data_IF_201631855585
#
_entry.id   IF_201631855585
#
_cell.length_a   1.000
_cell.length_b   1.000
_cell.length_c   1.000
_cell.angle_alpha   90.00
_cell.angle_beta   90.00
_cell.angle_gamma   90.00
#
_symmetry.space_group_name_H-M   'P 1'
#
loop_
_entity.id
_entity.type
_entity.pdbx_description
1 polymer ?
#
# COMPACT_ATOMS: atom_id res chain seq x y z
N UNK A 1 -52.05 1.21 -22.03
CA UNK A 1 -50.88 1.31 -20.23
C UNK A 1 -50.37 0.15 -20.74
N UNK A 2 -48.76 0.52 -20.83
CA UNK A 2 -48.05 -0.70 -21.07
C UNK A 2 -47.31 -0.48 -19.94
N UNK A 3 -47.42 -1.64 -18.65
CA UNK A 3 -46.46 -1.47 -17.82
C UNK A 3 -45.31 -1.95 -17.99
N UNK A 4 -44.00 -1.35 -17.85
CA UNK A 4 -42.79 -2.08 -18.55
C UNK A 4 -42.16 -2.58 -17.27
N UNK A 5 -42.18 -3.74 -17.57
CA UNK A 5 -40.95 -4.51 -16.31
C UNK A 5 -39.94 -4.21 -16.43
N UNK A 6 -39.03 -4.13 -15.61
CA UNK A 6 -37.25 -4.20 -16.10
C UNK A 6 -37.05 -5.10 -16.10
N UNK A 7 -35.55 -5.46 -16.61
CA UNK A 7 -35.10 -7.27 -17.19
C UNK A 7 -34.85 -7.94 -16.30
N UNK A 8 -35.57 -9.08 -16.09
CA UNK A 8 -35.42 -9.78 -15.31
C UNK A 8 -33.44 -9.83 -15.17
N UNK A 9 -32.80 -9.69 -13.82
CA UNK A 9 -31.30 -10.01 -14.03
C UNK A 9 -31.05 -11.41 -13.45
N UNK A 10 -30.18 -11.65 -14.09
CA UNK A 10 -29.47 -13.38 -13.92
C UNK A 10 -30.25 -14.43 -13.03
N UNK A 11 -30.91 -15.05 -13.29
CA UNK A 11 -31.19 -16.48 -12.72
C UNK A 11 -30.62 -17.45 -12.72
N UNK A 12 -28.97 -16.86 -12.95
CA UNK A 12 -27.75 -18.15 -12.67
C UNK A 12 -26.85 -17.68 -11.38
N UNK A 13 -27.54 -18.23 -9.94
CA UNK A 13 -26.65 -18.04 -8.54
C UNK A 13 -25.43 -19.53 -8.82
N UNK A 14 -24.60 -18.36 -9.79
CA UNK A 14 -22.96 -18.81 -9.72
C UNK A 14 -22.85 -18.90 -7.89
N UNK A 15 -23.17 -20.38 -7.27
CA UNK A 15 -22.65 -21.04 -5.30
C UNK A 15 -21.28 -19.90 -5.25
N UNK A 16 -21.09 -19.55 -4.12
CA UNK A 16 -19.82 -19.50 -3.95
C UNK A 16 -18.94 -20.66 -3.87
N UNK A 17 -18.37 -20.78 -3.97
CA UNK A 17 -17.44 -21.73 -3.65
C UNK A 17 -17.13 -21.72 -1.61
N UNK A 18 -16.95 -22.83 -1.11
CA UNK A 18 -16.84 -22.68 0.18
C UNK A 18 -15.39 -21.99 0.58
N UNK A 19 -15.52 -21.64 1.50
CA UNK A 19 -14.10 -21.02 2.11
C UNK A 19 -12.79 -22.21 2.29
N UNK A 20 -11.56 -22.33 1.59
CA UNK A 20 -10.11 -22.92 1.65
C UNK A 20 -10.69 -23.18 4.20
N UNK A 21 -11.15 -24.08 4.40
CA UNK A 21 -11.00 -24.48 5.82
C UNK A 21 -9.68 -24.28 6.73
N UNK A 22 -9.02 -23.82 5.93
CA UNK A 22 -7.67 -22.98 7.01
C UNK A 22 -7.62 -21.60 7.20
N UNK A 23 -8.93 -20.81 6.16
CA UNK A 23 -9.16 -19.28 6.48
C UNK A 23 -10.58 -19.66 7.20
N UNK A 24 -11.39 -20.48 7.54
CA UNK A 24 -12.61 -20.04 8.08
C UNK A 24 -12.07 -19.91 9.61
N UNK A 25 -11.34 -19.64 10.06
CA UNK A 25 -10.62 -19.41 11.26
C UNK A 25 -10.76 -17.81 11.54
N UNK A 26 -10.03 -17.24 10.48
CA UNK A 26 -9.82 -16.28 9.87
C UNK A 26 -10.56 -15.04 9.64
N UNK A 27 -11.49 -15.99 8.85
CA UNK A 27 -12.53 -15.73 8.22
C UNK A 27 -14.20 -14.90 9.40
N UNK A 28 -14.75 -16.03 10.16
CA UNK A 28 -15.21 -15.60 11.69
C UNK A 28 -14.60 -14.71 12.46
N UNK A 29 -13.54 -14.83 12.73
CA UNK A 29 -12.44 -13.83 13.26
C UNK A 29 -12.68 -12.59 12.55
N UNK A 30 -12.29 -11.67 11.21
CA UNK A 30 -12.79 -10.68 10.90
C UNK A 30 -14.06 -9.97 11.03
N UNK A 31 -14.89 -11.01 10.74
CA UNK A 31 -16.52 -10.23 11.20
C UNK A 31 -16.88 -9.63 12.34
N UNK A 32 -16.09 -9.70 13.55
CA UNK A 32 -16.21 -9.61 14.96
C UNK A 32 -14.81 -8.40 15.10
N UNK A 33 -13.83 -8.45 14.28
CA UNK A 33 -12.77 -7.70 14.42
C UNK A 33 -12.77 -6.15 13.45
N UNK A 34 -13.39 -6.49 12.41
CA UNK A 34 -12.94 -5.60 11.35
C UNK A 34 -13.87 -4.59 11.40
N UNK A 35 -14.00 -3.54 11.75
CA UNK A 35 -14.67 -1.93 11.49
C UNK A 35 -15.49 -2.28 10.03
N UNK A 36 -17.00 -1.98 9.95
CA UNK A 36 -17.59 -1.66 8.75
C UNK A 36 -16.98 -0.11 7.65
N UNK A 37 -17.02 -0.24 6.66
CA UNK A 37 -16.59 0.98 5.72
C UNK A 37 -17.20 1.99 5.91
N UNK A 38 -18.46 1.67 6.52
CA UNK A 38 -19.22 3.15 7.44
C UNK A 38 -19.42 3.38 8.52
N UNK A 39 -18.34 2.78 8.76
CA UNK A 39 -17.58 3.48 10.24
C UNK A 39 -16.22 3.95 10.18
N UNK A 40 -16.29 5.38 9.73
CA UNK A 40 -14.93 5.53 9.17
C UNK A 40 -14.01 6.00 10.02
N UNK A 41 -14.14 6.41 11.39
CA UNK A 41 -13.74 6.95 12.61
C UNK A 41 -13.50 5.70 13.29
N UNK A 42 -13.76 4.24 13.70
CA UNK A 42 -13.27 3.36 13.81
C UNK A 42 -12.35 2.45 13.00
N UNK A 43 -12.61 2.63 11.71
CA UNK A 43 -11.35 1.63 10.82
C UNK A 43 -10.27 2.73 10.94
N UNK A 44 -10.53 4.37 10.57
CA UNK A 44 -9.05 4.58 11.18
C UNK A 44 -8.18 4.73 12.58
N UNK A 45 -9.01 4.37 13.58
CA UNK A 45 -8.51 3.95 14.68
C UNK A 45 -8.13 2.40 14.58
N UNK A 46 -8.87 1.75 14.47
CA UNK A 46 -7.83 0.31 13.92
C UNK A 46 -6.77 0.46 13.19
N UNK A 47 -6.83 1.36 11.79
CA UNK A 47 -5.38 2.00 11.58
C UNK A 47 -4.31 2.04 12.59
N UNK A 48 -4.79 3.08 13.45
CA UNK A 48 -3.85 3.66 14.26
C UNK A 48 -2.83 2.29 15.38
N UNK A 49 -3.59 1.33 15.11
CA UNK A 49 -2.97 0.29 16.16
C UNK A 49 -1.47 -0.59 14.82
N UNK A 50 -1.22 -0.08 14.09
CA UNK A 50 -0.39 -0.03 12.90
C UNK A 50 1.14 0.97 13.45
N UNK A 51 2.11 0.32 13.86
CA UNK A 51 3.49 0.99 14.31
C UNK A 51 4.55 0.76 13.81
N UNK A 52 5.71 1.25 13.92
CA UNK A 52 6.90 0.54 13.60
C UNK A 52 7.58 0.18 14.66
N UNK A 53 6.98 0.83 16.01
CA UNK A 53 7.26 -0.51 17.40
C UNK A 53 6.45 -1.62 17.17
N UNK A 54 5.54 -2.15 16.96
CA UNK A 54 5.69 -3.33 16.74
C UNK A 54 5.75 -3.93 15.27
N UNK A 55 6.20 -3.57 14.22
CA UNK A 55 7.01 -4.16 13.12
C UNK A 55 8.50 -4.87 14.09
N UNK A 56 9.10 -3.87 14.26
CA UNK A 56 10.40 -3.96 15.08
C UNK A 56 10.21 -5.23 16.32
N UNK A 57 9.17 -5.28 17.07
CA UNK A 57 8.90 -6.45 17.87
C UNK A 57 8.78 -7.77 17.39
N UNK A 58 8.35 -7.58 15.93
CA UNK A 58 8.25 -8.88 14.94
C UNK A 58 9.26 -9.06 14.17
N UNK A 59 10.10 -8.16 13.75
CA UNK A 59 11.23 -8.34 12.77
C UNK A 59 12.47 -7.45 13.78
N UNK A 60 12.97 -8.17 14.43
CA UNK A 60 13.96 -7.36 15.31
C UNK A 60 15.37 -7.39 14.93
N UNK A 61 15.61 -7.76 13.65
CA UNK A 61 16.87 -7.76 13.08
C UNK A 61 16.84 -6.60 12.41
N UNK A 62 15.65 -5.96 11.68
CA UNK A 62 15.03 -4.55 11.71
C UNK A 62 15.95 -3.11 12.19
N UNK A 63 16.45 -2.65 11.42
CA UNK A 63 16.58 -1.23 11.87
C UNK A 63 15.41 -0.06 11.52
N UNK A 64 14.73 1.16 12.24
CA UNK A 64 13.92 2.10 11.52
C UNK A 64 14.21 3.14 11.55
N UNK A 65 13.86 3.97 10.32
CA UNK A 65 14.66 5.67 10.62
C UNK A 65 13.17 6.06 9.74
N UNK A 66 12.95 6.98 10.03
CA UNK A 66 11.86 8.18 9.45
C UNK A 66 12.04 9.34 8.97
N UNK A 67 11.83 9.74 7.72
CA UNK A 67 12.19 10.89 7.19
C UNK A 67 10.78 11.79 6.93
N UNK A 68 11.04 12.75 6.89
CA UNK A 68 10.28 13.68 5.98
C UNK A 68 10.99 14.45 4.76
N UNK A 69 9.92 14.54 4.03
CA UNK A 69 10.30 14.64 2.24
C UNK A 69 9.45 15.45 1.75
N UNK A 70 9.82 16.33 0.78
CA UNK A 70 9.07 17.42 0.45
C UNK A 70 8.36 16.48 -0.50
N UNK A 71 7.11 17.15 -0.57
CA UNK A 71 5.99 17.04 -1.59
C UNK A 71 6.58 16.98 -3.43
N UNK A 72 5.42 16.74 -4.43
CA UNK A 72 5.81 17.10 -5.42
C UNK A 72 5.98 18.30 -5.87
N UNK A 73 5.13 19.36 -5.56
CA UNK A 73 5.15 20.66 -5.64
C UNK A 73 5.88 21.67 -4.57
N UNK A 74 6.20 22.68 -4.98
CA UNK A 74 6.86 23.35 -4.45
C UNK A 74 5.41 24.27 -3.55
N UNK A 75 5.36 24.08 -2.20
CA UNK A 75 4.83 24.38 -1.22
C UNK A 75 3.68 23.30 -0.59
N UNK A 76 3.89 22.29 -1.29
CA UNK A 76 3.45 20.81 -0.80
C UNK A 76 3.58 20.69 0.70
N UNK A 77 2.64 20.02 1.52
CA UNK A 77 3.13 19.42 3.14
C UNK A 77 4.25 18.22 2.12
N UNK A 78 4.65 18.17 3.73
CA UNK A 78 5.75 17.43 3.73
C UNK A 78 5.18 15.84 3.70
N UNK A 79 5.95 14.84 3.46
CA UNK A 79 5.18 13.13 3.26
C UNK A 79 6.05 12.50 4.12
N UNK A 80 5.11 11.90 5.19
CA UNK A 80 6.50 10.85 5.89
C UNK A 80 6.74 9.90 5.43
N UNK A 81 8.23 9.25 5.25
CA UNK A 81 8.54 7.74 5.04
C UNK A 81 9.18 7.14 6.22
N UNK A 82 8.43 5.81 6.23
CA UNK A 82 9.50 4.69 6.76
C UNK A 82 10.19 4.22 6.54
N UNK A 83 11.64 3.56 6.92
CA UNK A 83 12.26 3.00 6.21
C UNK A 83 12.69 1.82 6.96
N UNK A 84 12.33 0.82 6.92
CA UNK A 84 12.89 -0.32 7.25
C UNK A 84 14.40 -1.35 6.87
N UNK A 85 15.33 -1.62 7.54
CA UNK A 85 16.71 -1.65 6.87
C UNK A 85 17.39 -3.18 7.47
N UNK A 86 17.69 -3.73 7.31
CA UNK A 86 18.69 -4.95 8.04
C UNK A 86 19.82 -4.39 8.66
N UNK A 87 19.85 -4.89 9.88
CA UNK A 87 20.87 -4.44 11.35
C UNK A 87 22.36 -4.48 10.67
N UNK A 88 22.49 -5.81 9.79
CA UNK A 88 23.63 -6.12 9.41
C UNK A 88 23.69 -6.77 7.76
N UNK A 89 23.61 -5.86 7.06
CA UNK A 89 22.97 -6.17 5.68
C UNK A 89 24.47 -7.47 4.86
N UNK A 90 24.37 -8.16 4.06
CA UNK A 90 25.42 -8.89 3.27
C UNK A 90 25.48 -8.19 2.55
N UNK A 91 25.29 -7.63 1.54
CA UNK A 91 25.29 -6.38 0.77
C UNK A 91 25.67 -4.84 0.81
N UNK A 92 26.46 -4.32 0.62
CA UNK A 92 25.90 -2.61 0.36
C UNK A 92 24.31 -1.94 -0.06
N UNK A 93 24.37 -2.70 -1.61
CA UNK A 93 23.21 -2.12 -2.42
C UNK A 93 22.13 -3.43 -2.09
N UNK A 94 20.79 -3.28 -1.78
CA UNK A 94 19.73 -4.21 -1.58
C UNK A 94 18.47 -3.76 -2.43
N UNK A 95 17.96 -4.98 -2.77
CA UNK A 95 16.53 -4.77 -3.71
C UNK A 95 15.09 -3.70 -2.68
N UNK A 96 14.42 -3.22 -2.97
CA UNK A 96 13.84 -2.48 -2.37
C UNK A 96 12.35 -2.53 -2.40
N UNK A 97 11.64 -2.73 -1.23
CA UNK A 97 9.94 -2.73 -1.60
C UNK A 97 9.13 -1.28 -1.02
N UNK A 98 9.16 -0.54 -2.05
CA UNK A 98 8.26 0.74 -1.97
C UNK A 98 6.60 0.62 -2.04
N UNK A 99 6.26 0.13 -0.58
CA UNK A 99 4.80 -0.31 -0.13
C UNK A 99 3.98 1.33 -0.10
N UNK A 100 3.04 0.89 -0.70
CA UNK A 100 1.74 2.41 -0.68
C UNK A 100 0.58 1.00 -0.18
N UNK A 101 0.54 1.36 0.89
CA UNK A 101 -0.78 1.18 2.12
C UNK A 101 -2.24 0.48 1.54
N UNK A 102 -2.78 -0.04 1.77
CA UNK A 102 -4.38 -0.20 1.75
C UNK A 102 -5.15 0.77 2.29
N UNK A 103 -6.14 0.48 2.76
CA UNK A 103 -7.69 1.01 3.34
C UNK A 103 -8.49 1.99 2.43
N UNK A 104 -8.70 1.73 1.32
CA UNK A 104 -9.76 2.23 0.47
C UNK A 104 -9.12 4.05 0.64
N UNK A 105 -8.18 4.52 0.38
CA UNK A 105 -7.50 5.74 0.46
C UNK A 105 -8.48 6.75 1.46
N UNK A 106 -9.22 6.53 2.33
CA UNK A 106 -9.48 7.06 3.30
C UNK A 106 -8.83 6.85 4.58
N UNK A 107 -8.56 5.21 4.51
CA UNK A 107 -7.83 4.84 6.32
C UNK A 107 -6.71 4.04 5.77
N UNK A 108 -6.10 3.42 6.92
CA UNK A 108 -4.71 3.14 6.71
C UNK A 108 -3.42 3.87 7.36
N UNK A 109 -2.38 3.26 7.48
CA UNK A 109 -1.18 4.33 7.52
C UNK A 109 0.02 4.17 6.82
N UNK A 110 1.20 4.43 6.82
CA UNK A 110 2.46 3.39 6.57
C UNK A 110 2.88 2.38 7.03
N UNK A 111 2.06 1.79 8.08
CA UNK A 111 2.17 0.62 8.86
C UNK A 111 1.23 -0.50 8.40
N UNK A 112 0.10 -0.36 7.88
CA UNK A 112 -1.13 -1.24 8.02
C UNK A 112 -0.48 -1.79 7.32
N UNK A 113 -0.63 -3.45 7.18
CA UNK A 113 -0.16 -4.44 6.60
C UNK A 113 1.23 -5.11 5.92
N UNK A 114 2.00 -4.17 6.60
CA UNK A 114 3.87 -3.99 6.33
C UNK A 114 4.31 -4.93 6.14
N UNK A 115 4.04 -5.64 7.92
CA UNK A 115 4.32 -6.95 8.50
C UNK A 115 4.39 -8.17 7.85
N UNK A 116 3.25 -8.28 6.84
CA UNK A 116 2.87 -9.16 5.98
C UNK A 116 3.79 -9.16 4.74
N UNK A 117 3.45 -8.15 4.17
CA UNK A 117 4.76 -8.05 3.58
C UNK A 117 6.15 -8.01 3.59
N UNK A 118 6.65 -7.70 4.78
CA UNK A 118 8.11 -7.95 5.32
C UNK A 118 8.10 -9.83 5.41
N UNK A 119 7.55 -10.63 5.37
CA UNK A 119 7.31 -12.24 5.34
C UNK A 119 7.18 -12.69 4.03
N UNK A 120 6.46 -12.39 3.29
CA UNK A 120 7.09 -11.75 1.57
C UNK A 120 8.04 -12.25 1.08
N UNK A 121 9.01 -11.35 1.84
CA UNK A 121 10.52 -11.10 1.58
C UNK A 121 11.42 -11.38 2.12
N UNK A 122 11.23 -12.95 3.23
CA UNK A 122 11.68 -13.53 4.41
C UNK A 122 13.22 -14.16 4.06
N UNK A 123 13.59 -14.69 2.68
CA UNK A 123 14.69 -14.80 2.27
C UNK A 123 15.17 -14.11 1.29
N UNK A 124 15.22 -12.73 1.04
CA UNK A 124 15.80 -11.62 0.43
C UNK A 124 16.31 -10.75 1.22
N UNK A 125 17.52 -10.50 1.49
CA UNK A 125 17.52 -8.97 2.60
C UNK A 125 16.90 -7.78 1.37
N UNK A 126 15.60 -7.19 2.14
CA UNK A 126 15.36 -6.36 1.30
C UNK A 126 15.61 -4.70 2.36
N UNK A 127 15.16 -3.50 1.94
CA UNK A 127 14.99 -2.60 2.21
C UNK A 127 13.09 -2.13 2.34
N UNK A 128 12.43 -2.03 3.69
CA UNK A 128 11.17 -1.47 3.25
C UNK A 128 10.53 -0.29 3.12
N UNK A 129 10.67 0.48 2.23
CA UNK A 129 9.90 1.69 2.40
C UNK A 129 8.93 2.29 2.54
N UNK A 130 8.56 2.53 3.07
CA UNK A 130 6.38 2.22 3.53
C UNK A 130 6.38 4.54 3.75
N UNK A 131 5.05 5.08 2.82
CA UNK A 131 4.36 6.56 2.47
C UNK A 131 3.87 6.42 3.18
N UNK A 132 3.60 7.59 3.89
CA UNK A 132 2.17 7.93 4.55
C UNK A 132 1.75 8.82 3.60
N UNK A 133 0.72 8.68 3.10
CA UNK A 133 0.09 9.31 1.61
C UNK A 133 -1.21 9.86 2.49
N UNK A 134 -1.81 10.93 1.94
CA UNK A 134 -2.56 12.06 2.42
C UNK A 134 -4.09 11.44 2.38
N UNK A 135 -4.81 11.23 2.86
CA UNK A 135 -6.33 10.52 3.19
C UNK A 135 -7.15 10.98 2.47
N UNK A 136 -8.29 10.45 2.00
CA UNK A 136 -9.87 10.48 1.34
C UNK A 136 -10.35 11.43 2.34
N UNK A 137 -11.52 12.08 2.91
CA UNK A 137 -12.17 12.87 2.09
C UNK A 137 -11.23 14.52 1.90
N UNK A 138 -10.28 14.30 3.06
CA UNK A 138 -9.33 15.23 3.49
C UNK A 138 -8.84 16.14 2.34
N UNK A 139 -7.95 15.47 1.43
CA UNK A 139 -7.30 15.11 0.47
C UNK A 139 -7.51 13.98 -0.46
N UNK A 140 -8.84 14.71 -1.23
CA UNK A 140 -9.26 14.29 -2.64
C UNK A 140 -8.27 13.82 -3.82
N UNK A 141 -7.80 12.79 -4.50
CA UNK A 141 -7.43 12.17 -5.92
C UNK A 141 -7.23 14.05 -6.13
N UNK A 142 -5.92 14.17 -7.23
CA UNK A 142 -4.73 12.95 -6.50
C UNK A 142 -3.67 12.96 -6.04
N UNK A 143 -3.85 13.93 -4.99
CA UNK A 143 -3.27 14.01 -3.64
C UNK A 143 -2.14 12.46 -3.03
N UNK A 144 -3.33 11.89 -2.36
CA UNK A 144 -2.33 10.54 -2.26
C UNK A 144 -1.26 10.11 -3.69
N UNK A 145 -1.78 10.22 -4.96
CA UNK A 145 -0.84 9.55 -6.19
C UNK A 145 -0.01 10.50 -5.38
N UNK A 146 0.18 11.80 -5.87
CA UNK A 146 1.27 12.81 -5.93
C UNK A 146 2.10 12.21 -4.46
N UNK A 147 1.46 11.93 -3.47
CA UNK A 147 2.48 12.00 -2.24
C UNK A 147 3.60 10.48 -2.82
N UNK A 148 2.52 9.57 -2.88
CA UNK A 148 3.41 8.57 -3.42
C UNK A 148 4.45 8.46 -4.48
N UNK A 149 4.36 9.29 -5.44
CA UNK A 149 5.46 9.66 -6.60
C UNK A 149 6.32 10.38 -5.95
N UNK A 150 6.20 11.22 -5.46
CA UNK A 150 7.06 12.26 -4.52
C UNK A 150 7.98 11.46 -4.21
N UNK A 151 7.36 10.59 -2.65
CA UNK A 151 8.18 9.97 -2.13
C UNK A 151 9.35 8.71 -2.89
N UNK A 152 8.39 7.95 -3.55
CA UNK A 152 9.14 7.55 -4.60
C UNK A 152 10.28 8.30 -5.26
N UNK A 153 10.43 9.29 -5.99
CA UNK A 153 11.46 10.21 -6.39
C UNK A 153 12.51 10.49 -5.18
N UNK A 154 12.15 10.59 -4.31
CA UNK A 154 12.72 10.90 -2.88
C UNK A 154 13.53 9.66 -2.25
N UNK A 155 13.24 8.41 -2.42
CA UNK A 155 13.72 7.50 -2.27
C UNK A 155 14.79 7.00 -3.68
N UNK A 156 14.50 7.20 -4.48
CA UNK A 156 15.23 6.82 -5.89
C UNK A 156 16.49 8.04 -5.76
N UNK A 157 16.21 9.42 -5.19
CA UNK A 157 16.89 10.33 -5.55
C UNK A 157 18.18 9.68 -4.45
N UNK A 158 17.71 9.14 -2.81
CA UNK A 158 18.83 9.07 -2.15
C UNK A 158 18.97 7.53 -1.57
N UNK A 159 18.62 7.03 -2.85
CA UNK A 159 19.50 5.60 -2.87
C UNK A 159 20.50 4.97 -2.24
N UNK A 160 21.67 5.79 -2.50
CA UNK A 160 22.92 5.19 -1.86
C UNK A 160 22.68 5.74 -0.27
N UNK A 161 22.41 6.30 -0.16
CA UNK A 161 22.26 6.74 1.58
C UNK A 161 21.67 5.86 2.10
N UNK A 162 20.67 5.16 1.31
CA UNK A 162 19.45 4.10 2.16
C UNK A 162 20.15 2.60 1.73
N UNK A 163 21.25 2.26 0.78
CA UNK A 163 22.20 1.31 0.74
C UNK A 163 20.90 0.90 -0.24
N UNK A 164 20.16 1.27 -1.17
CA UNK A 164 19.44 0.51 -1.78
C UNK A 164 19.74 0.58 -3.36
N UNK A 165 19.88 -0.17 -4.13
CA UNK A 165 19.53 -0.29 -5.56
C UNK A 165 18.46 0.10 -6.10
N UNK A 166 18.61 0.91 -7.19
CA UNK A 166 17.18 2.09 -7.66
C UNK A 166 16.71 1.43 -8.97
N UNK A 167 17.64 0.08 -9.44
CA UNK A 167 17.39 -0.70 -10.48
C UNK A 167 16.24 -1.38 -9.95
N UNK A 168 16.34 -1.92 -8.78
CA UNK A 168 15.79 -3.36 -7.92
C UNK A 168 14.58 -2.92 -6.82
N UNK A 169 14.36 -1.63 -6.83
CA UNK A 169 12.94 -0.80 -6.34
C UNK A 169 11.85 -2.25 -7.29
N UNK A 170 10.59 -1.85 -6.09
CA UNK A 170 9.31 -2.68 -6.30
C UNK A 170 8.67 -2.23 -6.28
N UNK A 171 7.74 -1.27 -6.61
CA UNK A 171 6.38 -0.42 -5.99
C UNK A 171 5.29 -1.55 -6.02
N UNK A 172 4.81 -1.62 -4.60
CA UNK A 172 4.00 -2.41 -3.53
C UNK A 172 2.76 -1.99 -3.68
N UNK A 173 1.44 -2.08 -3.87
CA UNK A 173 0.59 -1.39 -3.89
C UNK A 173 -0.50 -2.44 -3.38
N UNK A 174 -1.30 -2.47 -1.95
CA UNK A 174 -2.48 -3.58 -1.63
C UNK A 174 -3.98 -2.82 -1.48
N UNK A 175 -4.80 -3.46 -1.90
CA UNK A 175 -6.15 -2.39 -2.22
C UNK A 175 -6.52 -1.00 -2.70
N UNK A 176 -7.01 -0.03 -1.76
CA UNK A 176 -6.91 1.17 -1.98
C UNK A 176 -5.61 1.56 -2.77
N UNK A 177 -4.24 1.08 -2.04
CA UNK A 177 -2.77 1.56 -2.18
C UNK A 177 -2.38 0.84 -4.21
N UNK A 178 -3.44 -0.39 -4.53
CA UNK A 178 -3.03 -0.90 -5.92
C UNK A 178 -3.35 0.42 -6.90
N UNK A 179 -4.55 1.24 -7.03
CA UNK A 179 -4.88 2.48 -7.64
C UNK A 179 -3.22 3.07 -7.81
N UNK A 180 -2.88 3.53 -6.45
CA UNK A 180 -2.13 4.64 -6.39
C UNK A 180 -0.66 3.88 -6.57
N UNK A 181 -0.17 2.78 -6.69
CA UNK A 181 0.94 1.94 -7.27
C UNK A 181 1.16 1.88 -8.20
N UNK A 182 -0.18 1.52 -9.22
CA UNK A 182 -0.50 1.21 -10.54
C UNK A 182 0.02 3.61 -11.30
N UNK A 183 -1.07 4.24 -10.29
CA UNK A 183 -0.66 5.54 -11.02
C UNK A 183 0.77 5.72 -10.75
N UNK A 184 1.78 5.96 -9.59
CA UNK A 184 2.60 6.45 -9.76
C UNK A 184 3.89 5.22 -10.49
N UNK A 185 3.84 4.41 -11.01
CA UNK A 185 4.36 3.67 -11.34
C UNK A 185 4.22 4.01 -13.22
N UNK A 186 2.93 4.11 -13.36
CA UNK A 186 2.36 5.39 -14.50
C UNK A 186 3.00 6.74 -14.94
N UNK A 187 3.10 7.81 -13.89
CA UNK A 187 4.24 8.66 -13.71
C UNK A 187 5.47 8.42 -13.68
N UNK A 188 6.21 7.50 -13.49
CA UNK A 188 7.90 6.86 -13.67
C UNK A 188 7.68 6.79 -15.06
N UNK A 189 6.81 6.08 -16.06
CA UNK A 189 7.57 5.84 -17.37
C UNK A 189 7.13 6.91 -17.80
N UNK A 190 6.06 8.13 -17.60
CA UNK A 190 5.54 9.13 -18.36
C UNK A 190 6.69 10.42 -18.48
N UNK A 191 7.33 10.29 -16.90
CA UNK A 191 8.46 11.62 -16.65
C UNK A 191 9.25 10.90 -17.51
N UNK A 192 9.60 9.28 -17.59
CA UNK A 192 10.93 8.40 -18.20
C UNK A 192 12.29 8.88 -17.09
N UNK A 193 11.39 8.76 -15.70
CA UNK A 193 12.36 8.34 -14.38
C UNK A 193 11.19 8.09 -13.10
N UNK A 194 11.68 7.51 -12.07
CA UNK A 194 12.78 6.94 -11.52
C UNK A 194 11.75 5.51 -12.56
N UNK A 195 12.40 4.19 -12.84
CA UNK A 195 12.30 3.06 -14.07
C UNK A 195 11.98 1.86 -12.53
N UNK A 196 10.99 1.45 -11.39
CA UNK A 196 11.01 0.77 -11.04
C UNK A 196 11.76 -0.82 -11.43
N UNK A 197 11.73 -1.44 -10.87
CA UNK A 197 12.25 -3.18 -11.56
C UNK A 197 11.00 -4.12 -11.51
N UNK A 198 10.23 -3.39 -10.85
CA UNK A 198 8.85 -4.65 -10.49
C UNK A 198 7.71 -3.32 -9.72
N UNK A 199 6.23 -3.53 -10.18
CA UNK A 199 4.91 -3.64 -9.98
C UNK A 199 4.53 -4.71 -9.38
N UNK A 200 3.74 -5.04 -7.99
CA UNK A 200 3.25 -5.75 -6.87
C UNK A 200 2.01 -5.34 -6.66
N UNK A 201 0.92 -5.74 -7.35
CA UNK A 201 -0.35 -5.45 -6.54
C UNK A 201 -0.94 -6.83 -5.75
N UNK A 202 -1.45 -6.47 -4.51
CA UNK A 202 -2.13 -6.95 -4.11
C UNK A 202 -3.66 -7.16 -3.85
N UNK A 203 -4.38 -7.99 -4.79
CA UNK A 203 -5.61 -7.53 -4.78
C UNK A 203 -6.28 -5.96 -4.89
N UNK A 204 -5.73 -5.44 -6.02
CA UNK A 204 -6.08 -4.36 -5.99
C UNK A 204 -7.71 -3.85 -6.07
N UNK A 205 -7.90 -2.60 -5.79
CA UNK A 205 -9.43 -1.76 -6.68
C UNK A 205 -8.64 -1.38 -7.74
N UNK A 206 -9.44 -2.29 -8.86
CA UNK A 206 -9.33 -2.09 -10.34
C UNK A 206 -10.25 -1.11 -11.06
N UNK A 207 -11.33 -0.78 -10.69
CA UNK A 207 -12.48 0.11 -11.79
C UNK A 207 -13.17 0.79 -10.39
N UNK A 208 -13.68 2.30 -10.34
CA UNK A 208 -14.47 2.84 -9.50
C UNK A 208 -15.75 3.22 -10.42
N UNK A 209 -15.68 2.97 -11.65
CA UNK A 209 -16.44 3.19 -12.67
C UNK A 209 -17.99 2.29 -12.53
N UNK A 210 -17.66 1.33 -11.94
CA UNK A 210 -19.08 0.20 -11.83
C UNK A 210 -19.41 0.33 -13.06
N UNK A 211 -19.12 -0.24 -14.58
CA UNK A 211 -19.36 -0.83 -15.43
C UNK A 211 -18.79 -2.01 -15.00
N UNK A 212 -19.36 -3.16 -14.85
CA UNK A 212 -18.80 -4.49 -14.95
C UNK A 212 -19.99 -5.13 -15.92
#
# INVERSE_FOLDING_TARGET
MSQNQPPTHFQNEILRPPYDPLLIPAVEASKNTMPGIQDLENLRLFAGNFSAAKILEDYPSLDHVEYSVPGLNDGDAEIKISVFKPKSPTSAMLPALYNIHGGGQVAGNRFSALGVLIEYFNDIETVFISVEYRLAPEHPAPAALHDAYAGLLWATKHSVELGIDCTKIIVGGASGGGPIAVGATMLCRDNQRPFPGALMLLTPIEDTSGHW
#
